data_IF_673205306380
#
_entry.id   IF_673205306380
#
_cell.length_a   1.000
_cell.length_b   1.000
_cell.length_c   1.000
_cell.angle_alpha   90.00
_cell.angle_beta   90.00
_cell.angle_gamma   90.00
#
_symmetry.space_group_name_H-M   'P 1'
#
loop_
_entity.id
_entity.type
_entity.pdbx_description
1 polymer ?
#
# COMPACT_ATOMS: atom_id res chain seq x y z
N UNK A 1 8.60 -8.59 -4.16
CA UNK A 1 8.13 -7.39 -3.89
C UNK A 1 9.08 -6.38 -3.37
N UNK A 2 9.58 -6.81 -1.38
CA UNK A 2 10.68 -6.19 -1.07
C UNK A 2 11.35 -4.87 -1.71
N UNK A 3 12.05 -5.50 -2.48
CA UNK A 3 13.45 -4.75 -3.22
C UNK A 3 12.93 -3.53 -4.05
N UNK A 4 11.92 -4.68 -4.86
CA UNK A 4 11.04 -3.51 -5.97
C UNK A 4 10.34 -2.22 -4.55
N UNK A 5 9.74 -1.88 -3.54
CA UNK A 5 9.03 -1.77 -3.37
C UNK A 5 10.39 0.08 -2.50
N UNK A 6 11.53 -0.89 -2.21
CA UNK A 6 12.40 -0.26 -1.53
C UNK A 6 13.19 1.01 -2.97
N UNK A 7 13.49 0.00 -3.45
CA UNK A 7 14.39 1.12 -4.89
C UNK A 7 12.73 1.92 -5.39
N UNK A 8 12.06 1.92 -5.70
CA UNK A 8 10.93 2.65 -5.31
C UNK A 8 10.82 3.80 -4.73
N UNK A 9 11.55 3.53 -3.43
CA UNK A 9 11.07 4.56 -2.10
C UNK A 9 12.13 5.37 -2.37
N UNK A 10 13.15 4.85 -3.03
CA UNK A 10 14.26 5.63 -3.21
C UNK A 10 14.07 6.77 -4.28
N UNK A 11 13.95 5.80 -5.79
CA UNK A 11 14.02 6.47 -6.76
C UNK A 11 12.73 7.77 -7.47
N UNK A 12 11.87 7.37 -6.45
CA UNK A 12 10.14 7.56 -7.19
C UNK A 12 9.81 7.28 -8.30
N UNK A 13 10.53 6.46 -9.17
CA UNK A 13 10.25 6.08 -10.61
C UNK A 13 8.97 5.03 -10.67
N UNK A 14 7.94 5.73 -11.18
CA UNK A 14 6.77 4.57 -11.47
C UNK A 14 6.85 4.26 -12.60
N UNK A 15 7.61 4.75 -13.26
CA UNK A 15 7.40 3.35 -15.06
C UNK A 15 8.71 2.34 -14.10
N UNK A 16 9.85 2.10 -13.68
CA UNK A 16 10.30 1.45 -13.13
C UNK A 16 9.37 0.14 -12.35
N UNK A 17 8.87 0.52 -11.47
CA UNK A 17 8.17 -0.28 -10.89
C UNK A 17 6.86 -1.36 -10.98
N UNK A 18 6.18 -0.40 -12.07
CA UNK A 18 5.59 -0.86 -13.22
C UNK A 18 5.97 -1.74 -13.90
N UNK A 19 7.14 -2.05 -14.59
CA UNK A 19 8.19 -2.85 -15.73
C UNK A 19 8.54 -4.41 -14.68
N UNK A 20 8.96 -3.94 -13.26
CA UNK A 20 9.33 -4.67 -12.38
C UNK A 20 8.23 -5.54 -12.38
N UNK A 21 7.13 -4.54 -11.80
CA UNK A 21 6.23 -5.70 -11.12
C UNK A 21 5.46 -7.17 -12.55
N UNK A 22 5.37 -6.25 -13.50
CA UNK A 22 5.18 -7.30 -14.86
C UNK A 22 5.57 -7.95 -15.03
N UNK A 23 7.28 -7.92 -15.19
CA UNK A 23 8.04 -9.15 -15.15
C UNK A 23 7.94 -10.22 -13.99
N UNK A 24 7.64 -9.65 -13.15
CA UNK A 24 7.44 -11.30 -12.07
C UNK A 24 6.43 -11.93 -12.70
N UNK A 25 5.69 -11.71 -13.31
CA UNK A 25 4.40 -12.54 -13.97
C UNK A 25 3.65 -13.26 -13.07
N UNK A 26 3.29 -12.70 -12.15
CA UNK A 26 2.51 -13.65 -10.71
C UNK A 26 1.27 -12.51 -10.42
N UNK A 27 0.63 -12.61 -11.15
CA UNK A 27 -0.93 -11.17 -11.47
C UNK A 27 -1.44 -11.45 -9.88
N UNK A 28 -1.89 -12.74 -9.50
CA UNK A 28 -2.71 -13.48 -8.10
C UNK A 28 -1.45 -13.14 -7.23
N UNK A 29 -0.49 -12.44 -7.03
CA UNK A 29 0.04 -12.15 -6.03
C UNK A 29 1.04 -10.56 -5.74
N UNK A 30 -0.45 -9.81 -6.12
CA UNK A 30 0.09 -8.45 -6.65
C UNK A 30 -0.32 -8.23 -5.07
N UNK A 31 -1.64 -8.65 -4.50
CA UNK A 31 -1.99 -8.32 -2.87
C UNK A 31 -0.42 -8.14 -2.15
N UNK A 32 0.53 -9.23 -2.48
CA UNK A 32 1.98 -8.80 -1.38
C UNK A 32 2.42 -7.27 -1.70
N UNK A 33 2.34 -6.82 -2.62
CA UNK A 33 2.61 -5.78 -2.99
C UNK A 33 1.94 -4.79 -2.49
N UNK A 34 1.13 -4.71 -2.34
CA UNK A 34 0.01 -3.96 -1.48
C UNK A 34 0.05 -3.89 0.29
N UNK A 35 0.47 -5.01 0.26
CA UNK A 35 0.39 -5.21 1.88
C UNK A 35 2.17 -5.34 2.34
N UNK A 36 2.65 -5.29 1.17
CA UNK A 36 4.22 -4.70 2.05
C UNK A 36 4.45 -3.28 1.76
N UNK A 37 3.73 -2.54 0.84
CA UNK A 37 3.97 -1.08 0.66
C UNK A 37 3.31 -0.55 1.62
N UNK A 38 1.80 -0.85 2.03
CA UNK A 38 1.80 -0.28 3.12
C UNK A 38 2.31 -0.28 4.43
N UNK A 39 2.74 -2.22 4.86
CA UNK A 39 3.41 -1.87 6.22
C UNK A 39 5.07 -1.45 6.39
N UNK A 40 5.92 -0.63 5.07
CA UNK A 40 6.99 -0.10 4.46
C UNK A 40 6.67 1.26 5.28
N UNK A 41 4.64 1.84 5.34
CA UNK A 41 4.71 3.26 5.82
C UNK A 41 4.62 2.72 6.71
N UNK A 42 4.20 2.15 6.98
CA UNK A 42 3.72 2.07 8.79
C UNK A 42 5.11 2.06 10.17
N UNK A 43 6.04 0.86 9.28
CA UNK A 43 7.25 0.67 9.89
C UNK A 43 8.40 2.53 9.73
N UNK A 44 7.87 3.09 8.84
CA UNK A 44 8.68 4.60 8.28
C UNK A 44 8.83 5.49 9.33
N UNK A 45 9.73 6.07 9.56
CA UNK A 45 9.88 7.74 9.65
C UNK A 45 9.81 8.75 9.22
N UNK A 46 10.11 8.20 7.86
CA UNK A 46 10.17 9.33 7.30
C UNK A 46 9.25 10.01 6.33
N UNK A 47 9.47 11.44 6.24
CA UNK A 47 8.37 12.21 6.15
C UNK A 47 8.40 12.17 4.50
N UNK A 48 6.97 12.10 3.76
CA UNK A 48 6.32 11.65 2.19
C UNK A 48 5.92 10.20 1.73
N UNK A 49 6.28 9.15 2.83
CA UNK A 49 6.33 7.78 2.40
C UNK A 49 5.05 7.77 2.01
N UNK A 50 3.55 8.38 2.53
CA UNK A 50 2.35 8.03 2.51
C UNK A 50 2.26 8.47 0.82
N UNK A 51 2.66 9.75 0.25
CA UNK A 51 2.56 10.46 -0.19
C UNK A 51 3.11 9.29 -1.38
N UNK A 52 4.26 8.64 -1.15
CA UNK A 52 5.00 7.50 -2.09
C UNK A 52 4.15 6.32 -2.37
N UNK A 53 3.69 5.79 -1.27
CA UNK A 53 2.95 4.94 -1.36
C UNK A 53 1.81 5.27 -2.41
N UNK A 54 1.14 5.95 -2.12
CA UNK A 54 -0.26 6.43 -2.45
C UNK A 54 0.11 6.59 -4.01
N UNK A 55 1.25 7.39 -4.27
CA UNK A 55 1.35 7.83 -5.52
C UNK A 55 1.87 6.12 -6.33
N UNK A 56 2.46 5.37 -6.00
CA UNK A 56 2.53 4.21 -6.46
C UNK A 56 1.19 2.93 -6.50
N UNK A 57 0.12 3.33 -5.99
CA UNK A 57 -0.62 2.01 -5.96
C UNK A 57 -2.07 3.06 -6.62
N UNK A 58 -1.35 4.16 -6.57
CA UNK A 58 -2.58 4.90 -7.63
C UNK A 58 -2.20 4.39 -8.99
N UNK A 59 -0.84 4.89 -9.22
CA UNK A 59 -0.15 3.92 -10.61
C UNK A 59 -0.92 3.17 -11.58
N UNK A 60 -0.49 2.20 -10.39
CA UNK A 60 -0.74 0.84 -10.21
C UNK A 60 -2.01 0.54 -10.11
N UNK A 61 -2.98 0.97 -10.00
CA UNK A 61 -4.55 0.65 -10.14
C UNK A 61 -5.07 1.51 -11.28
N UNK A 62 -4.69 2.83 -12.01
CA UNK A 62 -5.37 3.03 -13.09
C UNK A 62 -4.51 2.71 -14.25
N UNK A 63 -3.24 1.65 -14.22
CA UNK A 63 -2.31 0.75 -15.04
C UNK A 63 -2.98 -0.01 -15.46
N UNK A 64 -4.36 -0.83 -14.64
CA UNK A 64 -5.20 -2.24 -14.55
C UNK A 64 -3.81 -2.92 -14.21
N UNK A 65 -2.89 -2.88 -13.78
CA UNK A 65 -2.12 -4.05 -13.08
C UNK A 65 -2.50 -4.33 -11.92
N UNK A 66 -2.59 -4.03 -10.89
CA UNK A 66 -3.46 -4.16 -9.59
C UNK A 66 -5.10 -3.87 -9.58
N UNK A 67 -5.31 -5.27 -9.68
CA UNK A 67 -6.96 -5.48 -10.04
C UNK A 67 -7.99 -4.94 -8.52
N UNK A 68 -8.88 -5.00 -8.20
CA UNK A 68 -9.51 -4.63 -7.39
C UNK A 68 -9.70 -5.67 -6.25
N UNK A 69 -9.90 -6.74 -6.24
CA UNK A 69 -9.60 -7.80 -5.56
C UNK A 69 -8.40 -7.88 -5.25
N UNK A 70 -6.96 -7.50 -5.96
CA UNK A 70 -5.96 -7.32 -5.17
C UNK A 70 -5.37 -6.43 -4.54
N UNK A 71 -5.99 -5.55 -4.75
CA UNK A 71 -6.05 -3.83 -3.77
C UNK A 71 -6.73 -4.18 -2.55
N UNK A 72 -7.78 -4.62 -2.46
CA UNK A 72 -8.62 -4.80 -1.22
C UNK A 72 -8.20 -5.73 -0.46
N UNK A 73 -7.70 -7.23 -0.97
CA UNK A 73 -6.98 -8.25 -0.08
C UNK A 73 -5.80 -7.93 0.53
N UNK A 74 -5.06 -6.61 -0.77
CA UNK A 74 -3.63 -6.29 0.65
C UNK A 74 -3.94 -5.14 1.48
N UNK A 75 -4.97 -4.67 1.80
CA UNK A 75 -4.98 -3.98 2.63
C UNK A 75 -6.03 -4.43 3.98
N UNK A 76 -7.22 -5.50 4.11
CA UNK A 76 -7.56 -6.11 4.10
C UNK A 76 -6.30 -7.05 5.04
N UNK A 77 -5.51 -8.01 4.63
CA UNK A 77 -4.56 -8.46 5.45
C UNK A 77 -3.46 -7.51 6.17
N UNK A 78 -3.67 -6.00 5.98
CA UNK A 78 -2.81 -5.19 6.88
C UNK A 78 -3.65 -4.74 8.55
N UNK A 79 -4.97 -4.81 7.81
CA UNK A 79 -6.38 -4.15 8.63
C UNK A 79 -6.16 -5.92 10.08
N UNK A 80 -6.04 -7.07 9.20
CA UNK A 80 -6.49 -8.05 10.35
C UNK A 80 -4.99 -8.23 11.55
N UNK A 81 -4.13 -7.72 10.53
CA UNK A 81 -2.54 -7.74 11.09
C UNK A 81 -2.02 -6.31 12.16
N UNK A 82 -3.21 -5.12 12.01
CA UNK A 82 -2.58 -3.80 13.00
C UNK A 82 -2.54 -4.11 13.93
N UNK A 83 -3.43 -5.07 14.99
CA UNK A 83 -3.06 -5.19 16.59
C UNK A 83 -1.93 -5.58 16.45
N UNK A 84 -0.64 -6.76 16.08
CA UNK A 84 0.15 -7.27 16.24
C UNK A 84 0.73 -6.16 15.58
N UNK A 85 0.90 -5.36 14.64
CA UNK A 85 1.79 -4.36 13.92
C UNK A 85 1.62 -3.05 15.00
N UNK A 86 0.66 -2.86 16.08
CA UNK A 86 0.75 -1.46 16.82
C UNK A 86 1.68 -1.85 18.00
N UNK A 87 1.79 -3.35 18.49
CA UNK A 87 2.75 -3.77 19.39
C UNK A 87 3.96 -2.63 18.98
N UNK A 88 4.80 -3.14 18.22
CA UNK A 88 5.95 -2.72 18.17
C UNK A 88 6.08 -0.94 17.18
N UNK A 89 4.71 -0.62 16.54
CA UNK A 89 4.62 0.59 16.05
C UNK A 89 3.65 1.53 16.61
N UNK A 90 4.02 2.21 17.72
CA UNK A 90 2.55 2.72 18.44
C UNK A 90 1.80 3.78 17.52
N UNK A 91 2.36 3.97 16.72
CA UNK A 91 1.59 4.83 15.96
C UNK A 91 0.94 4.30 14.66
N UNK A 92 0.98 3.22 14.22
CA UNK A 92 0.48 2.06 13.38
C UNK A 92 -0.96 2.63 13.00
N UNK A 93 -1.64 2.91 13.72
CA UNK A 93 -3.70 2.90 13.71
C UNK A 93 -3.65 4.39 12.76
N UNK A 94 -2.58 5.31 13.50
CA UNK A 94 -3.04 6.60 13.36
C UNK A 94 -2.68 7.02 11.70
N UNK A 95 -1.23 6.16 11.65
CA UNK A 95 0.07 6.40 9.88
C UNK A 95 -1.13 5.79 8.90
N UNK A 96 -1.42 4.57 9.51
CA UNK A 96 -3.07 3.62 7.92
C UNK A 96 -4.39 4.55 8.04
N UNK A 97 -4.89 5.15 9.13
CA UNK A 97 -5.64 6.17 8.87
C UNK A 97 -5.77 7.07 8.20
N UNK A 98 -4.48 7.77 7.89
CA UNK A 98 -4.26 8.84 7.24
C UNK A 98 -3.93 7.99 5.65
N UNK A 99 -2.97 7.14 5.40
CA UNK A 99 -2.92 6.53 4.06
C UNK A 99 -3.99 6.31 3.79
N UNK A 100 -5.06 5.81 4.59
CA UNK A 100 -6.20 4.97 4.15
C UNK A 100 -7.18 6.29 3.15
N UNK A 101 -7.21 7.39 4.36
CA UNK A 101 -8.04 8.37 3.62
C UNK A 101 -7.30 9.47 2.70
N UNK A 102 -5.75 8.93 2.41
CA UNK A 102 -5.54 9.80 1.31
C UNK A 102 -5.30 8.66 0.16
N UNK A 103 -5.40 7.32 0.36
CA UNK A 103 -5.96 6.46 -0.88
C UNK A 103 -7.43 6.53 -1.56
N UNK A 104 -7.98 7.03 -0.28
CA UNK A 104 -9.95 7.11 -0.78
C UNK A 104 -9.94 8.47 -1.46
N UNK A 105 -9.25 9.37 -1.02
CA UNK A 105 -9.30 11.05 -1.77
C UNK A 105 -8.82 10.76 -3.42
N UNK A 106 -7.48 10.66 -3.52
CA UNK A 106 -7.37 10.21 -4.58
C UNK A 106 -8.09 9.15 -5.42
N UNK A 107 -9.10 8.47 -5.19
CA UNK A 107 -9.59 7.66 -5.65
C UNK A 107 -9.24 6.19 -5.81
N UNK A 108 -7.85 5.73 -4.99
CA UNK A 108 -7.23 4.70 -5.12
C UNK A 108 -7.93 3.04 -4.70
N UNK A 109 -9.04 3.51 -3.98
CA UNK A 109 -9.70 2.42 -3.06
C UNK A 109 -10.76 2.68 -2.59
N UNK A 110 -11.97 1.96 -2.99
CA UNK A 110 -13.62 2.19 -2.41
C UNK A 110 -13.41 2.72 -1.17
N UNK A 111 -14.88 3.26 -1.21
CA UNK A 111 -15.53 4.17 0.18
C UNK A 111 -15.64 2.71 1.20
N UNK A 112 -15.78 1.60 0.22
CA UNK A 112 -16.70 0.33 1.54
C UNK A 112 -15.14 -0.07 2.50
N UNK A 113 -14.03 -0.11 1.30
CA UNK A 113 -12.83 -0.44 1.97
C UNK A 113 -12.26 0.44 2.89
N UNK A 114 -12.51 1.55 3.16
CA UNK A 114 -11.51 3.42 3.63
C UNK A 114 -12.68 2.45 4.93
N UNK A 115 -14.54 2.13 5.07
CA UNK A 115 -14.82 2.68 6.49
C UNK A 115 -14.82 1.16 7.02
N UNK A 116 -13.50 0.06 6.41
CA UNK A 116 -13.37 -1.17 6.85
C UNK A 116 -12.02 -0.99 7.85
N UNK A 117 -11.89 0.27 7.37
CA UNK A 117 -9.96 0.70 8.44
C UNK A 117 -10.61 0.19 10.01
N UNK A 118 -9.35 -0.31 10.51
CA UNK A 118 -9.49 -0.38 12.17
C UNK A 118 -9.62 1.21 12.34
N UNK A 119 -10.70 1.26 13.47
CA UNK A 119 -10.01 2.77 14.09
C UNK A 119 -9.68 2.08 15.48
N UNK A 120 -8.80 3.38 16.35
CA UNK A 120 -8.02 3.05 17.82
C UNK A 120 -9.04 2.94 18.81
#
# INVERSE_FOLDING_TARGET
MNLLLQEFMLSGQVEEAEHCLRDLEVPHFHHELVYEAVVMVLEGSAEGRVQMAVKLLKALWESGLITLDQMNRGFQRVYEELPDLSIDVPLAHVVLEKLVDLCYLEGVITQQLRDQCPGR
#
